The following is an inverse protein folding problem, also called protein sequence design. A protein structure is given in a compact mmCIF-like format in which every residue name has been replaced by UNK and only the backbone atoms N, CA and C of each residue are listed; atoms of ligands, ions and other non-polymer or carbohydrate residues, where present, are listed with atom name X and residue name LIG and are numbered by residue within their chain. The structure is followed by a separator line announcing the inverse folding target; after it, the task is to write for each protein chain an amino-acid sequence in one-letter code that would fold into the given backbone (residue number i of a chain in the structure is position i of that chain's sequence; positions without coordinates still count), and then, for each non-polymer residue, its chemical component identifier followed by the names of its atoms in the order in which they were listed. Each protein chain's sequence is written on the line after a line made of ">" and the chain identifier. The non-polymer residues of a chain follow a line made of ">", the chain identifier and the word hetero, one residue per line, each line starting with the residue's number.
data_IF_071825650966
#
_entry.id   IF_071825650966
#
_cell.length_a   1.000
_cell.length_b   1.000
_cell.length_c   1.000
_cell.angle_alpha   90.00
_cell.angle_beta   90.00
_cell.angle_gamma   90.00
#
_symmetry.space_group_name_H-M   'P 1'
#
loop_
_entity.id
_entity.type
_entity.pdbx_description
1 polymer ?
#
# COMPACT_ATOMS: atom_id res chain seq x y z
N UNK A 1 -16.44 10.19 -49.55
CA UNK A 1 -16.36 10.73 -48.46
C UNK A 1 -16.61 9.58 -47.05
N UNK A 2 -17.26 8.44 -47.81
CA UNK A 2 -17.97 7.56 -46.58
C UNK A 2 -16.29 6.26 -46.30
N UNK A 3 -15.80 6.45 -47.02
CA UNK A 3 -14.48 5.45 -46.78
C UNK A 3 -13.56 6.32 -45.63
N UNK A 4 -13.33 7.58 -45.73
CA UNK A 4 -12.62 8.10 -44.60
C UNK A 4 -13.56 8.06 -43.76
N UNK A 5 -14.73 8.01 -43.12
CA UNK A 5 -15.37 7.85 -41.92
C UNK A 5 -15.48 6.52 -41.75
N UNK A 6 -15.19 5.28 -42.33
CA UNK A 6 -15.15 3.70 -42.16
C UNK A 6 -13.99 3.77 -41.13
N UNK A 7 -12.67 4.46 -41.42
CA UNK A 7 -11.30 4.00 -41.17
C UNK A 7 -10.93 5.02 -39.98
N UNK A 8 -11.58 6.29 -39.66
CA UNK A 8 -11.37 6.67 -38.66
C UNK A 8 -12.27 6.29 -37.27
N UNK A 9 -13.78 5.55 -37.89
CA UNK A 9 -14.11 4.64 -36.42
C UNK A 9 -13.15 3.33 -35.97
N UNK A 10 -12.43 2.65 -37.27
CA UNK A 10 -11.50 1.54 -36.56
C UNK A 10 -10.63 2.01 -36.21
N UNK A 11 -10.20 2.55 -36.25
CA UNK A 11 -8.87 3.68 -35.28
C UNK A 11 -9.48 3.65 -34.32
N UNK A 12 -10.47 4.53 -33.85
CA UNK A 12 -11.03 4.80 -32.46
C UNK A 12 -11.28 3.53 -31.56
N UNK A 13 -11.89 2.60 -32.61
CA UNK A 13 -12.28 1.02 -31.74
C UNK A 13 -10.73 0.70 -31.61
N UNK A 14 -9.92 0.68 -32.46
CA UNK A 14 -8.45 0.04 -31.79
C UNK A 14 -8.01 0.80 -30.55
N UNK A 15 -7.92 2.07 -30.33
CA UNK A 15 -7.44 3.11 -29.34
C UNK A 15 -8.12 2.67 -28.05
N UNK A 16 -9.29 2.86 -28.16
CA UNK A 16 -10.13 2.13 -26.70
C UNK A 16 -10.03 0.88 -26.86
N UNK A 17 -9.97 -0.52 -27.72
CA UNK A 17 -9.31 -1.65 -27.15
C UNK A 17 -8.01 -1.55 -25.96
N UNK A 18 -6.49 -0.96 -27.28
CA UNK A 18 -5.70 -0.75 -26.46
C UNK A 18 -5.97 -0.33 -24.80
N UNK A 19 -6.59 0.90 -24.91
CA UNK A 19 -6.53 1.77 -23.27
C UNK A 19 -7.12 0.88 -22.61
N UNK A 20 -8.69 -0.19 -22.71
CA UNK A 20 -9.21 -0.69 -22.18
C UNK A 20 -8.09 -1.70 -21.51
N UNK A 21 -7.62 -2.32 -22.55
CA UNK A 21 -6.36 -3.54 -22.24
C UNK A 21 -5.34 -2.77 -21.50
N UNK A 22 -4.66 -1.82 -21.17
CA UNK A 22 -3.56 -0.84 -20.42
C UNK A 22 -4.33 -0.80 -18.97
N UNK A 23 -5.42 -0.18 -19.02
CA UNK A 23 -6.25 -0.27 -17.45
C UNK A 23 -6.82 -1.55 -16.75
N UNK A 24 -6.85 -2.53 -17.44
CA UNK A 24 -6.65 -4.15 -17.26
C UNK A 24 -5.59 -4.52 -16.87
N UNK A 25 -4.38 -4.26 -17.70
CA UNK A 25 -3.20 -4.79 -17.01
C UNK A 25 -2.65 -3.98 -15.67
N UNK A 26 -3.17 -2.26 -15.74
CA UNK A 26 -2.64 -2.05 -14.43
C UNK A 26 -3.60 -2.99 -12.69
N UNK A 27 -4.91 -2.93 -13.31
CA UNK A 27 -5.84 -3.67 -12.78
C UNK A 27 -5.28 -4.60 -12.18
N UNK A 28 -4.63 -6.11 -12.67
CA UNK A 28 -4.38 -7.26 -12.53
C UNK A 28 -2.79 -6.53 -11.88
N UNK A 29 -1.85 -5.93 -12.40
CA UNK A 29 -0.56 -5.43 -11.60
C UNK A 29 -0.88 -5.33 -10.45
N UNK A 30 -1.69 -4.71 -9.73
CA UNK A 30 -2.52 -4.22 -8.09
C UNK A 30 -2.68 -5.33 -7.52
N UNK A 31 -3.83 -6.12 -7.88
CA UNK A 31 -4.21 -7.27 -7.37
C UNK A 31 -3.37 -8.45 -7.52
N UNK A 32 -1.97 -8.52 -8.07
CA UNK A 32 -1.04 -9.44 -8.03
C UNK A 32 -0.05 -9.36 -6.77
N UNK A 33 0.02 -7.38 -6.94
CA UNK A 33 0.90 -6.42 -5.52
C UNK A 33 0.40 -6.91 -4.23
N UNK A 34 -0.88 -7.15 -4.07
CA UNK A 34 -1.94 -7.56 -3.20
C UNK A 34 -1.58 -8.89 -3.11
N UNK A 35 -1.61 -9.85 -3.21
CA UNK A 35 -1.38 -11.24 -3.23
C UNK A 35 -0.24 -11.30 -2.72
N UNK A 36 1.17 -10.63 -3.38
CA UNK A 36 2.48 -10.56 -3.10
C UNK A 36 2.60 -10.01 -1.75
N UNK A 37 1.55 -9.00 -1.18
CA UNK A 37 1.83 -8.50 0.42
C UNK A 37 0.78 -9.29 1.12
N UNK A 38 -0.34 -10.47 0.80
CA UNK A 38 -0.39 -11.22 1.66
C UNK A 38 -0.22 -11.24 3.16
N UNK A 39 0.90 -11.96 3.33
CA UNK A 39 1.97 -12.45 4.30
C UNK A 39 2.56 -11.20 5.05
N UNK A 40 2.79 -10.15 4.25
CA UNK A 40 3.61 -9.49 4.74
C UNK A 40 3.07 -8.57 6.00
N UNK A 41 3.79 -8.41 6.90
CA UNK A 41 3.08 -7.54 8.26
C UNK A 41 3.40 -6.07 8.00
N UNK A 42 2.41 -5.21 8.51
CA UNK A 42 2.29 -3.97 7.93
C UNK A 42 1.73 -3.57 6.66
N UNK A 43 1.39 -4.57 5.80
CA UNK A 43 0.98 -4.75 4.37
C UNK A 43 -0.30 -4.03 4.51
N UNK A 44 -0.67 -2.78 3.78
CA UNK A 44 -2.23 -2.53 3.63
C UNK A 44 -2.95 -2.88 1.81
N UNK A 45 -3.82 -3.61 2.04
CA UNK A 45 -4.20 -3.65 0.72
C UNK A 45 -4.52 -2.05 -0.23
N UNK A 46 -3.91 -2.30 -1.82
CA UNK A 46 -4.62 -1.33 -2.74
C UNK A 46 -5.89 -1.32 -3.19
N UNK A 47 -6.16 -0.50 -3.69
CA UNK A 47 -7.83 -0.24 -4.17
C UNK A 47 -7.78 0.79 -5.44
N UNK A 48 -7.99 0.49 -6.33
CA UNK A 48 -8.27 1.20 -7.58
C UNK A 48 -9.37 2.02 -7.56
N UNK A 49 -9.38 3.55 -7.47
CA UNK A 49 -10.31 4.74 -8.06
C UNK A 49 -10.47 5.08 -8.86
N UNK A 50 -11.60 4.38 -9.87
CA UNK A 50 -11.61 4.85 -11.12
C UNK A 50 -12.45 6.33 -11.34
N UNK A 51 -11.41 7.34 -11.52
CA UNK A 51 -12.09 8.64 -11.66
C UNK A 51 -12.62 8.88 -13.21
N UNK A 52 -14.07 9.17 -13.03
CA UNK A 52 -14.45 9.26 -14.01
C UNK A 52 -14.72 10.77 -14.80
N UNK A 53 -13.85 11.69 -14.06
CA UNK A 53 -13.84 12.76 -14.88
C UNK A 53 -12.16 12.72 -15.28
N UNK A 54 -11.38 11.99 -15.22
CA UNK A 54 -10.53 11.85 -15.58
C UNK A 54 -10.07 11.25 -16.82
N UNK A 55 -11.04 10.43 -16.90
CA UNK A 55 -11.96 9.53 -17.87
C UNK A 55 -12.34 10.59 -18.99
N UNK A 56 -13.19 11.19 -18.65
CA UNK A 56 -13.71 12.54 -19.57
C UNK A 56 -12.56 12.84 -20.46
N UNK A 57 -11.42 13.40 -19.44
CA UNK A 57 -10.40 14.26 -20.05
C UNK A 57 -9.29 13.34 -20.69
N UNK A 58 -9.57 11.96 -21.00
CA UNK A 58 -8.71 11.36 -22.27
C UNK A 58 -7.32 11.12 -21.18
N UNK A 59 -7.37 11.27 -20.27
CA UNK A 59 -6.12 10.63 -19.05
C UNK A 59 -6.41 9.21 -18.22
N UNK A 60 -5.53 8.33 -17.80
CA UNK A 60 -5.64 7.30 -17.37
C UNK A 60 -6.54 7.60 -16.14
N UNK A 61 -7.56 7.32 -15.78
CA UNK A 61 -8.26 7.78 -15.12
C UNK A 61 -7.74 6.32 -13.61
N UNK A 62 -7.09 5.83 -13.64
CA UNK A 62 -6.77 4.76 -12.23
C UNK A 62 -5.73 5.59 -10.97
N UNK A 63 -6.87 6.22 -10.47
CA UNK A 63 -5.89 6.28 -8.73
C UNK A 63 -5.58 5.36 -7.98
N UNK A 64 -4.51 4.92 -7.57
CA UNK A 64 -4.85 4.22 -6.28
C UNK A 64 -4.36 4.55 -5.09
N UNK A 65 -5.62 3.50 -3.95
CA UNK A 65 -5.38 4.13 -2.46
C UNK A 65 -5.56 3.03 -1.96
N UNK A 66 -5.37 2.68 -0.28
CA UNK A 66 -4.92 1.99 0.22
C UNK A 66 -6.43 1.78 1.48
N UNK A 67 -6.84 0.45 1.50
CA UNK A 67 -7.95 0.11 2.36
C UNK A 67 -7.22 0.60 3.26
N UNK A 68 -7.63 1.01 4.27
CA UNK A 68 -7.75 1.34 5.93
C UNK A 68 -8.02 0.41 6.88
N UNK A 69 -8.48 -0.85 6.59
CA UNK A 69 -9.19 -1.65 7.53
C UNK A 69 -7.91 -2.32 8.10
N UNK A 70 -7.84 -2.33 9.47
CA UNK A 70 -6.78 -3.22 10.17
C UNK A 70 -6.83 -4.77 9.99
N UNK A 71 -5.69 -4.86 9.74
CA UNK A 71 -5.48 -6.72 9.50
C UNK A 71 -5.17 -7.66 10.73
N UNK A 72 -4.92 -8.63 10.23
CA UNK A 72 -5.14 -10.21 11.10
C UNK A 72 -3.83 -9.34 12.51
N UNK A 73 -4.20 -9.09 13.79
CA UNK A 73 -2.92 -9.18 14.65
C UNK A 73 -2.96 -10.30 15.08
N UNK A 74 -1.74 -10.60 15.55
CA UNK A 74 -0.81 -11.63 15.86
C UNK A 74 -0.39 -11.62 17.04
N UNK A 75 0.08 -12.31 17.66
CA UNK A 75 1.35 -12.37 18.71
C UNK A 75 2.70 -12.84 17.93
N UNK A 76 3.93 -11.71 18.52
CA UNK A 76 4.75 -12.17 18.32
C UNK A 76 5.87 -12.03 19.69
N UNK A 77 6.88 -12.72 19.69
CA UNK A 77 7.84 -13.25 20.89
C UNK A 77 8.55 -11.98 20.96
N UNK A 78 8.78 -11.14 20.02
CA UNK A 78 9.73 -9.86 20.21
C UNK A 78 8.87 -8.66 20.96
N UNK A 79 9.65 -7.87 21.82
CA UNK A 79 8.96 -7.24 22.78
C UNK A 79 8.74 -5.82 22.31
N UNK A 80 9.54 -5.52 20.80
CA UNK A 80 9.22 -4.29 20.19
C UNK A 80 8.47 -4.59 18.82
N UNK A 81 7.55 -5.90 18.60
CA UNK A 81 6.75 -6.01 17.64
C UNK A 81 5.55 -5.09 18.47
N UNK A 82 5.52 -3.88 17.55
CA UNK A 82 3.90 -3.66 18.20
C UNK A 82 3.03 -3.23 16.79
N UNK A 83 1.67 -3.56 17.20
CA UNK A 83 0.77 -3.53 16.51
C UNK A 83 -0.42 -2.51 17.09
N UNK A 84 -0.99 -1.39 16.03
CA UNK A 84 -2.41 -0.93 16.10
C UNK A 84 -3.77 -1.28 15.97
N UNK A 85 -4.23 -1.17 17.04
CA UNK A 85 -5.45 -1.83 16.87
C UNK A 85 -6.70 -1.08 16.37
N UNK A 86 -6.24 0.16 16.68
CA UNK A 86 -7.36 1.07 15.46
C UNK A 86 -6.56 1.75 14.42
N UNK A 87 -7.67 2.86 13.99
CA UNK A 87 -6.92 3.57 12.58
C UNK A 87 -5.62 4.63 12.96
N UNK A 88 -5.00 3.99 12.13
CA UNK A 88 -3.58 4.95 12.09
C UNK A 88 -2.19 4.34 11.74
N UNK A 89 -1.18 5.22 12.12
CA UNK A 89 0.53 4.86 11.18
C UNK A 89 0.86 5.36 11.94
N UNK A 90 2.49 4.21 12.47
CA UNK A 90 3.75 4.67 12.71
C UNK A 90 3.93 5.82 11.97
N UNK A 91 4.68 6.75 12.49
CA UNK A 91 5.91 7.96 11.46
C UNK A 91 6.94 7.31 11.91
N UNK A 92 7.82 7.50 10.51
CA UNK A 92 9.36 7.14 10.73
C UNK A 92 10.26 7.77 9.81
N UNK A 93 11.22 8.28 9.90
CA UNK A 93 11.80 9.52 9.29
C UNK A 93 13.07 8.44 8.12
N UNK A 94 12.90 8.77 6.94
CA UNK A 94 14.17 7.94 6.54
C UNK A 94 14.51 9.57 5.83
N UNK A 95 15.79 9.15 4.71
CA UNK A 95 16.03 10.62 4.37
C UNK A 95 15.09 11.18 2.93
N UNK A 96 14.61 10.42 2.74
CA UNK A 96 13.44 11.09 1.81
C UNK A 96 12.53 11.68 2.24
N UNK A 97 12.53 12.17 3.93
CA UNK A 97 11.66 12.48 4.05
C UNK A 97 10.27 11.73 5.64
N UNK A 98 9.45 12.19 5.89
CA UNK A 98 8.89 11.32 7.33
C UNK A 98 7.47 10.52 5.98
N UNK A 99 8.25 9.23 6.40
CA UNK A 99 6.35 7.91 5.80
C UNK A 99 6.10 7.20 7.40
N UNK A 100 4.66 6.89 6.55
CA UNK A 100 3.54 6.22 7.44
C UNK A 100 3.26 4.70 7.15
N UNK A 101 3.67 4.03 8.41
CA UNK A 101 3.67 2.77 8.29
C UNK A 101 2.91 2.17 9.38
N UNK A 102 2.41 0.80 8.63
CA UNK A 102 1.54 0.17 9.72
C UNK A 102 2.82 -1.45 10.06
N UNK A 103 3.68 -1.36 9.78
CA UNK A 103 4.72 -2.13 10.13
C UNK A 103 5.38 -1.89 11.40
N UNK A 104 4.89 -2.51 12.70
CA UNK A 104 5.20 -1.98 14.25
C UNK A 104 7.01 -2.64 14.73
N UNK A 105 7.44 -3.75 13.16
CA UNK A 105 8.60 -4.51 13.91
C UNK A 105 9.83 -3.20 14.16
N UNK A 106 10.12 -3.38 15.45
CA UNK A 106 10.81 -2.03 15.94
C UNK A 106 12.51 -2.79 16.10
N UNK A 107 13.40 -2.23 15.88
CA UNK A 107 14.52 -2.18 16.59
C UNK A 107 15.11 -1.47 17.41
N UNK A 108 16.41 -2.14 18.35
CA UNK A 108 16.87 -0.45 18.48
C UNK A 108 18.75 -0.63 18.27
N UNK A 109 19.60 0.43 18.19
CA UNK A 109 20.22 0.44 17.74
C UNK A 109 21.53 0.61 19.01
N UNK A 110 23.17 0.41 18.57
CA UNK A 110 23.75 0.44 19.81
C UNK A 110 23.43 2.11 20.51
N UNK A 111 23.07 3.15 19.84
CA UNK A 111 23.19 4.55 20.53
C UNK A 111 21.70 4.64 21.19
N UNK A 112 20.77 3.44 21.18
CA UNK A 112 19.72 3.68 21.71
C UNK A 112 18.44 4.39 21.01
N UNK A 113 18.93 4.26 19.54
CA UNK A 113 17.66 5.03 18.62
C UNK A 113 16.67 3.75 18.25
N UNK A 114 15.71 3.82 18.44
CA UNK A 114 14.54 3.02 17.93
C UNK A 114 14.43 3.16 16.33
N UNK A 115 14.12 2.12 15.54
CA UNK A 115 14.46 2.22 13.96
C UNK A 115 13.83 1.16 13.61
N UNK A 116 12.88 1.37 11.92
CA UNK A 116 12.30 0.11 11.58
C UNK A 116 12.97 -0.73 11.52
N UNK A 117 12.75 -1.99 10.76
CA UNK A 117 13.92 -2.87 10.32
C UNK A 117 14.58 -2.59 8.56
N UNK A 118 14.38 -1.39 7.89
CA UNK A 118 14.74 -1.02 7.08
C UNK A 118 15.77 0.50 7.20
N UNK A 119 15.91 0.61 9.01
CA UNK A 119 16.77 1.55 9.78
C UNK A 119 16.12 3.08 9.57
N UNK A 120 14.80 3.37 9.42
CA UNK A 120 14.14 4.43 9.63
C UNK A 120 14.34 4.63 10.65
N UNK A 121 14.36 6.05 11.46
CA UNK A 121 13.71 6.50 12.95
C UNK A 121 12.47 6.30 12.66
N UNK A 122 12.34 5.87 13.99
CA UNK A 122 10.84 5.76 14.78
C UNK A 122 10.31 7.17 15.07
N UNK A 123 9.34 8.09 15.13
CA UNK A 123 9.15 9.23 15.38
C UNK A 123 8.47 9.07 16.69
N UNK A 124 7.97 10.10 17.53
CA UNK A 124 7.36 10.35 18.61
C UNK A 124 6.52 11.50 17.98
N UNK A 125 5.10 11.42 19.43
CA UNK A 125 4.14 12.36 19.06
C UNK A 125 4.58 13.49 19.05
N UNK A 126 5.84 14.30 19.18
CA UNK A 126 6.29 15.27 18.86
C UNK A 126 6.89 15.52 17.62
N UNK A 127 6.69 14.41 16.64
CA UNK A 127 7.53 14.51 15.56
C UNK A 127 9.13 13.69 15.33
N UNK A 128 9.65 13.98 17.13
CA UNK A 128 10.93 13.93 16.92
C UNK A 128 11.46 12.42 17.02
N UNK A 129 12.78 12.13 16.50
CA UNK A 129 12.92 10.97 16.47
C UNK A 129 13.36 9.97 17.94
N UNK A 130 12.70 8.81 18.42
CA UNK A 130 13.13 8.31 19.74
C UNK A 130 14.21 7.64 19.94
N UNK A 131 15.04 8.27 20.89
CA UNK A 131 16.00 7.70 21.52
C UNK A 131 16.27 7.11 22.90
N UNK A 132 16.31 5.98 23.10
CA UNK A 132 16.48 5.33 24.50
C UNK A 132 17.82 5.71 25.19
N UNK A 133 17.82 6.51 26.61
CA UNK A 133 19.03 7.15 26.63
C UNK A 133 19.67 5.81 27.84
N UNK A 134 18.92 4.82 28.29
CA UNK A 134 19.06 3.29 28.89
C UNK A 134 18.84 2.53 28.04
N UNK A 135 19.96 2.02 26.86
CA UNK A 135 19.99 1.11 26.21
C UNK A 135 20.02 -0.33 26.91
N UNK A 136 18.26 -1.38 27.81
CA UNK A 136 18.46 -2.04 28.55
C UNK A 136 19.06 -3.48 27.66
N UNK A 137 20.17 -4.59 28.25
CA UNK A 137 20.21 -5.86 28.29
C UNK A 137 19.52 -6.31 27.53
N UNK A 138 18.13 -6.46 28.31
CA UNK A 138 17.17 -7.51 27.92
C UNK A 138 15.97 -6.40 27.70
N UNK A 139 15.79 -6.76 26.09
CA UNK A 139 14.11 -5.90 25.54
C UNK A 139 13.30 -6.31 26.06
N UNK A 140 12.93 -7.17 27.50
CA UNK A 140 11.43 -7.80 28.33
C UNK A 140 11.52 -6.32 29.25
N UNK A 141 12.90 -5.49 29.26
CA UNK A 141 12.76 -4.33 30.54
C UNK A 141 12.20 -3.20 29.80
N UNK A 142 11.59 -3.10 28.71
CA UNK A 142 11.40 -2.72 28.02
C UNK A 142 9.44 -2.37 27.79
N UNK A 143 8.50 -1.56 28.44
CA UNK A 143 7.40 -1.88 28.45
C UNK A 143 6.83 -0.44 27.57
N UNK A 144 6.00 -1.05 26.85
CA UNK A 144 4.79 0.43 26.10
C UNK A 144 3.16 -0.32 26.15
N UNK A 145 2.92 0.95 27.26
CA UNK A 145 1.53 0.70 27.10
C UNK A 145 0.38 1.59 25.56
N UNK A 146 -0.65 1.03 25.83
CA UNK A 146 -1.90 1.32 24.88
C UNK A 146 -2.18 2.99 24.39
N UNK A 147 -1.34 3.66 25.01
CA UNK A 147 -1.10 5.10 24.57
C UNK A 147 -0.11 5.33 23.50
N UNK A 148 1.06 4.38 23.67
CA UNK A 148 2.65 4.28 22.84
C UNK A 148 3.29 5.07 23.68
N UNK A 149 3.33 4.85 25.30
CA UNK A 149 4.30 5.50 25.71
C UNK A 149 5.46 4.26 26.18
N UNK A 150 6.61 4.62 26.04
CA UNK A 150 7.83 3.42 26.21
C UNK A 150 8.15 3.75 27.67
N UNK A 151 8.35 3.14 28.38
CA UNK A 151 9.57 2.79 29.23
C UNK A 151 10.39 1.79 29.37
N UNK A 152 11.20 2.43 29.98
CA UNK A 152 12.57 1.40 30.61
C UNK A 152 12.78 1.15 31.74
N UNK A 153 13.04 -0.41 32.44
CA UNK A 153 13.50 -0.58 33.50
C UNK A 153 14.88 0.10 34.12
N UNK A 154 15.27 0.70 34.69
CA UNK A 154 16.55 1.09 35.11
C UNK A 154 17.25 0.27 36.03
N UNK A 155 18.16 -0.61 35.79
CA UNK A 155 19.02 -1.27 36.72
C UNK A 155 19.45 -0.56 38.11
N UNK A 156 19.64 0.66 37.63
CA UNK A 156 20.38 1.37 38.95
C UNK A 156 19.86 2.07 40.01
N UNK A 157 18.38 2.44 39.46
CA UNK A 157 17.35 3.36 40.20
C UNK A 157 16.15 2.03 40.41
N UNK A 158 16.23 1.48 39.80
CA UNK A 158 15.47 0.22 40.39
C UNK A 158 13.71 1.13 39.72
N UNK A 159 13.53 1.46 39.31
CA UNK A 159 12.59 1.99 38.78
C UNK A 159 12.02 1.81 37.26
N UNK A 160 11.10 2.09 36.85
CA UNK A 160 10.57 2.20 35.39
C UNK A 160 10.15 3.83 35.12
N UNK A 161 11.20 3.78 34.12
CA UNK A 161 11.55 5.23 33.42
C UNK A 161 11.21 5.42 32.23
N UNK A 162 10.07 6.39 32.15
CA UNK A 162 9.28 7.17 30.84
C UNK A 162 10.18 7.87 30.22
N UNK A 163 10.26 7.16 28.41
CA UNK A 163 11.27 7.97 27.59
C UNK A 163 10.21 8.92 26.99
N UNK A 164 9.66 8.31 25.99
CA UNK A 164 9.36 8.70 25.08
C UNK A 164 7.73 8.32 24.38
N UNK A 165 6.15 8.80 23.57
CA UNK A 165 5.65 8.12 23.62
C UNK A 165 5.79 8.19 21.73
N UNK A 166 5.48 7.06 21.26
CA UNK A 166 5.50 6.29 19.92
C UNK A 166 4.29 8.05 19.37
N UNK A 167 4.30 8.00 17.69
CA UNK A 167 3.67 8.78 17.42
C UNK A 167 2.82 8.25 16.44
N UNK A 168 1.56 7.82 16.53
CA UNK A 168 0.36 7.43 15.79
C UNK A 168 -0.19 8.50 15.33
N UNK A 169 -0.30 8.95 13.78
CA UNK A 169 -1.08 9.44 13.84
C UNK A 169 -2.05 9.04 12.42
N UNK A 170 -3.09 9.70 11.72
CA UNK A 170 -4.31 9.01 10.91
C UNK A 170 -3.00 9.39 9.44
N UNK A 171 -4.14 8.75 8.61
CA UNK A 171 -3.54 9.36 7.04
C UNK A 171 -3.27 10.82 6.75
N UNK A 172 -4.18 11.46 7.65
CA UNK A 172 -3.62 12.96 7.17
C UNK A 172 -2.28 13.65 8.02
N UNK A 173 -1.72 12.73 8.65
CA UNK A 173 -0.72 13.38 9.63
C UNK A 173 -1.14 13.85 11.23
N UNK A 174 -2.61 13.69 11.38
CA UNK A 174 -3.15 13.95 12.50
C UNK A 174 -3.04 12.84 13.67
N UNK A 175 -2.53 13.53 14.60
CA UNK A 175 -2.79 12.27 15.92
C UNK A 175 -3.22 11.84 16.54
N UNK A 176 -3.26 11.07 16.75
CA UNK A 176 -4.81 9.73 17.11
C UNK A 176 -4.45 9.91 18.66
N UNK A 177 -5.23 10.47 19.39
CA UNK A 177 -5.40 10.61 20.75
C UNK A 177 -5.52 8.79 21.43
N UNK A 178 -6.01 8.09 21.03
CA UNK A 178 -6.05 6.79 21.82
C UNK A 178 -6.00 5.48 20.66
N UNK A 179 -4.79 5.06 20.84
CA UNK A 179 -3.49 4.85 19.51
C UNK A 179 -4.10 3.33 19.96
N UNK A 180 -4.08 2.95 21.17
CA UNK A 180 -4.55 1.55 21.24
C UNK A 180 -3.26 0.71 20.93
N UNK A 181 -2.23 0.94 20.96
CA UNK A 181 -1.02 0.36 20.82
C UNK A 181 -0.45 -0.98 21.04
N UNK A 182 -0.19 -2.06 20.95
CA UNK A 182 -0.50 -3.56 21.83
C UNK A 182 1.03 -3.99 21.43
N UNK A 183 1.92 -4.03 22.51
CA UNK A 183 3.10 -4.85 22.54
C UNK A 183 3.38 -6.08 22.49
N UNK A 184 4.44 -6.79 21.37
CA UNK A 184 4.49 -8.27 21.22
C UNK A 184 3.56 -8.79 20.46
N UNK A 185 2.96 -7.51 19.49
CA UNK A 185 1.90 -8.46 18.49
C UNK A 185 2.59 -8.00 16.95
N UNK A 186 1.84 -8.08 16.15
CA UNK A 186 2.48 -7.82 14.48
C UNK A 186 0.91 -7.62 13.81
N UNK A 187 0.59 -6.70 13.02
CA UNK A 187 -0.08 -6.64 12.26
C UNK A 187 0.28 -7.22 10.52
N UNK A 188 -0.42 -8.45 10.52
CA UNK A 188 -0.35 -8.98 9.39
C UNK A 188 -1.43 -7.85 8.12
N UNK A 189 -0.97 -7.79 6.98
CA UNK A 189 -1.92 -7.82 5.88
C UNK A 189 -3.61 -8.10 5.88
N UNK A 190 -4.67 -6.86 5.54
CA UNK A 190 -5.91 -7.28 5.26
C UNK A 190 -6.14 -7.78 4.04
N UNK A 191 -5.36 -8.58 3.28
CA UNK A 191 -5.68 -8.74 1.98
C UNK A 191 -6.35 -10.02 2.10
N UNK A 192 -7.17 -10.45 1.28
CA UNK A 192 -8.03 -12.10 1.27
C UNK A 192 -7.82 -12.06 0.01
N UNK A 193 -6.26 -13.11 -0.06
CA UNK A 193 -6.49 -14.42 -1.64
C UNK A 193 -7.85 -14.80 -2.16
N UNK A 194 -8.88 -14.93 -1.43
CA UNK A 194 -9.81 -15.48 -1.84
C UNK A 194 -10.97 -14.25 -2.33
N UNK A 195 -10.79 -13.15 -1.91
CA UNK A 195 -11.10 -12.09 -2.92
C UNK A 195 -10.55 -11.45 -3.61
N UNK A 196 -8.92 -11.06 -3.63
CA UNK A 196 -8.25 -11.06 -5.10
C UNK A 196 -8.41 -12.03 -5.89
N UNK A 197 -8.68 -12.99 -5.88
CA UNK A 197 -8.49 -13.88 -6.96
C UNK A 197 -10.22 -14.11 -7.70
N UNK A 198 -10.97 -13.95 -6.70
CA UNK A 198 -12.32 -13.78 -7.13
C UNK A 198 -12.22 -12.17 -8.19
N UNK A 199 -11.74 -11.75 -7.93
CA UNK A 199 -11.97 -9.90 -8.26
C UNK A 199 -10.79 -9.93 -9.71
N UNK A 200 -9.78 -10.65 -9.74
CA UNK A 200 -9.11 -11.00 -11.20
C UNK A 200 -9.73 -11.42 -12.06
N UNK A 201 -10.96 -12.39 -11.71
CA UNK A 201 -11.43 -13.70 -12.86
C UNK A 201 -12.11 -12.21 -14.30
N UNK A 202 -13.36 -11.20 -13.72
CA UNK A 202 -13.83 -10.09 -14.47
C UNK A 202 -12.62 -9.74 -15.59
N UNK A 203 -11.38 -9.47 -14.70
CA UNK A 203 -10.09 -8.03 -15.49
C UNK A 203 -10.06 -9.29 -16.59
N UNK A 204 -9.34 -10.34 -16.30
CA UNK A 204 -9.43 -11.19 -17.18
C UNK A 204 -10.41 -11.51 -18.39
N UNK A 205 -11.17 -11.88 -17.83
CA UNK A 205 -12.29 -11.85 -18.94
C UNK A 205 -12.23 -10.40 -20.17
N UNK A 206 -12.32 -9.48 -19.73
CA UNK A 206 -12.56 -8.14 -19.89
C UNK A 206 -11.14 -7.99 -21.01
N UNK A 207 -10.45 -8.47 -20.52
CA UNK A 207 -9.02 -8.33 -21.08
C UNK A 207 -9.13 -9.25 -22.45
N UNK A 208 -9.09 -10.49 -22.36
CA UNK A 208 -9.30 -11.21 -22.95
C UNK A 208 -10.68 -10.56 -24.13
N UNK A 209 -11.57 -10.36 -24.36
CA UNK A 209 -12.76 -9.61 -24.63
C UNK A 209 -12.51 -8.48 -25.40
N UNK A 210 -11.44 -7.56 -25.08
CA UNK A 210 -11.07 -6.58 -25.62
C UNK A 210 -10.06 -6.82 -26.64
N UNK A 211 -9.06 -7.93 -26.08
CA UNK A 211 -7.99 -7.99 -27.30
C UNK A 211 -8.54 -8.80 -28.48
N UNK A 212 -9.34 -9.80 -28.42
CA UNK A 212 -10.21 -10.06 -29.67
C UNK A 212 -10.89 -9.02 -30.22
N UNK A 213 -11.87 -8.12 -29.43
CA UNK A 213 -11.89 -6.79 -30.73
C UNK A 213 -10.89 -6.17 -31.09
N UNK A 214 -9.28 -6.11 -30.58
CA UNK A 214 -8.57 -5.36 -31.14
C UNK A 214 -8.21 -6.13 -32.65
N UNK A 215 -7.99 -7.05 -31.99
CA UNK A 215 -7.95 -8.69 -33.59
C UNK A 215 -8.93 -8.35 -34.52
N UNK A 216 -10.03 -8.35 -34.21
CA UNK A 216 -11.26 -7.88 -35.66
C UNK A 216 -11.02 -6.77 -36.30
N UNK A 217 -10.89 -5.63 -35.42
CA UNK A 217 -10.76 -4.33 -36.28
C UNK A 217 -9.48 -4.42 -37.11
N UNK A 218 -7.93 -4.91 -36.35
CA UNK A 218 -6.62 -4.53 -36.61
C UNK A 218 -7.53 -5.10 -38.77
N UNK A 219 -8.10 -6.63 -38.39
CA UNK A 219 -8.05 -7.67 -39.44
C UNK A 219 -9.13 -6.72 -40.53
N UNK A 220 -10.07 -6.34 -40.21
CA UNK A 220 -10.92 -5.11 -40.75
C UNK A 220 -9.83 -3.93 -41.32
N UNK A 221 -9.13 -3.54 -40.88
CA UNK A 221 -8.60 -2.32 -41.36
C UNK A 221 -7.66 -3.03 -42.74
N UNK A 222 -6.45 -4.15 -42.49
CA UNK A 222 -6.16 -4.68 -43.16
C UNK A 222 -6.76 -5.09 -44.62
N UNK A 223 -8.04 -5.14 -44.41
CA UNK A 223 -8.85 -6.07 -45.77
C UNK A 223 -8.90 -4.61 -46.40
N UNK A 224 -9.50 -3.62 -45.14
CA UNK A 224 -9.61 -2.18 -46.32
C UNK A 224 -8.50 -1.82 -46.78
N UNK A 225 -6.97 -2.12 -46.01
CA UNK A 225 -6.02 -0.79 -47.40
C UNK A 225 -6.20 -2.04 -48.06
N UNK A 226 -6.04 -3.44 -48.05
CA UNK A 226 -5.77 -4.65 -49.50
C UNK A 226 -6.34 -4.27 -50.64
N UNK A 227 -8.12 -3.96 -50.12
CA UNK A 227 -9.09 -3.27 -51.11
C UNK A 227 -8.68 -2.71 -51.86
N UNK A 228 -8.35 -1.22 -50.95
CA UNK A 228 -7.86 -0.23 -51.46
C UNK A 228 -6.53 0.31 -52.74
N UNK A 229 -5.41 -0.56 -52.16
CA UNK A 229 -4.29 -1.12 -52.73
C UNK A 229 -4.01 -1.51 -54.06
N UNK A 230 -5.46 -2.54 -54.30
CA UNK A 230 -6.29 -3.59 -55.40
C UNK A 230 -6.41 -2.68 -56.40
N UNK A 231 -7.27 -1.65 -56.11
CA UNK A 231 -8.05 -0.56 -56.59
C UNK A 231 -7.19 0.73 -57.39
N UNK A 232 -5.96 0.92 -57.54
CA UNK A 232 -5.35 1.66 -57.85
C UNK A 232 -4.45 1.14 -58.78
#
# INVERSE_FOLDING_TARGET
>A
MIINGGISYLEKGIRTSIRAMQVQSELLAMSNENVNGFDKVGYQRKESVVSSFTEFLGVNGLSQTTDDKIGRISMSDNPLDLAIATKGYFQTRSEEGVKLTRDGRFKIDKNGNLLTLEDHQVLSNAGVPIQLHIVPDDLKKIKIDDSGLISVYNDKTRKMESVATIGVVDANGLLVMEPKVKQGYNEYSNVSLQNEFIGMMPIIRNFEANRQVFMIQNQNLQKVINQLGSAS
#
